data_IF_242734742148
#
_entry.id   IF_242734742148
#
_cell.length_a   1.000
_cell.length_b   1.000
_cell.length_c   1.000
_cell.angle_alpha   90.00
_cell.angle_beta   90.00
_cell.angle_gamma   90.00
#
_symmetry.space_group_name_H-M   'P 1'
#
loop_
_entity.id
_entity.type
_entity.pdbx_description
1 polymer ?
#
# COMPACT_ATOMS: atom_id res chain seq x y z
N UNK A 1 25.28 8.07 55.15
CA UNK A 1 25.55 7.41 54.15
C UNK A 1 24.16 6.72 53.61
N UNK A 2 22.66 6.21 53.04
CA UNK A 2 22.18 5.72 53.13
C UNK A 2 22.14 5.28 51.36
N UNK A 3 22.94 4.02 51.00
CA UNK A 3 22.86 3.53 49.73
C UNK A 3 21.34 2.85 49.27
N UNK A 4 20.68 3.55 48.77
CA UNK A 4 19.33 3.14 48.25
C UNK A 4 19.54 2.43 46.90
N UNK A 5 20.00 0.84 46.56
CA UNK A 5 19.97 -0.05 45.83
C UNK A 5 18.25 -0.40 45.25
N UNK A 6 17.94 0.59 44.27
CA UNK A 6 17.00 0.37 43.15
C UNK A 6 17.00 -1.01 42.68
N UNK A 7 15.80 -1.34 43.22
CA UNK A 7 14.71 -2.48 42.46
C UNK A 7 14.80 -2.75 40.99
N UNK A 8 15.47 -3.16 40.19
CA UNK A 8 15.09 -3.73 38.96
C UNK A 8 14.25 -4.61 38.99
N UNK A 9 12.36 -4.32 38.87
CA UNK A 9 12.08 -5.46 38.69
C UNK A 9 12.10 -6.01 37.23
N UNK A 10 13.15 -7.21 36.86
CA UNK A 10 12.84 -7.10 35.44
C UNK A 10 11.79 -8.46 35.94
N UNK A 11 10.98 -8.53 34.88
CA UNK A 11 9.85 -9.63 34.60
C UNK A 11 10.56 -10.76 33.53
N UNK A 12 10.84 -11.75 34.36
CA UNK A 12 11.11 -13.34 33.89
C UNK A 12 10.02 -13.62 33.36
N UNK A 13 9.93 -13.98 31.46
CA UNK A 13 8.47 -14.58 31.46
C UNK A 13 9.01 -16.26 31.83
N UNK A 14 8.10 -16.49 32.13
CA UNK A 14 7.88 -18.05 32.56
C UNK A 14 7.39 -19.08 31.26
N UNK A 15 8.34 -19.34 30.80
CA UNK A 15 8.24 -20.67 29.26
C UNK A 15 8.08 -21.75 29.88
N UNK A 16 7.46 -22.37 29.47
CA UNK A 16 7.57 -24.13 30.25
C UNK A 16 8.34 -24.78 28.94
N UNK A 17 9.19 -25.37 29.37
CA UNK A 17 10.63 -25.82 28.35
C UNK A 17 10.19 -27.18 27.89
N UNK A 18 9.21 -27.76 28.86
CA UNK A 18 8.55 -29.11 28.52
C UNK A 18 7.36 -28.98 26.65
N UNK A 19 7.22 -28.14 26.70
CA UNK A 19 5.88 -27.68 25.40
C UNK A 19 6.89 -27.24 24.36
N UNK A 20 6.23 -27.57 23.45
CA UNK A 20 6.87 -27.18 21.72
C UNK A 20 6.16 -25.45 21.63
N UNK A 21 6.64 -24.85 20.66
CA UNK A 21 6.34 -23.64 20.14
C UNK A 21 4.90 -23.20 19.94
N UNK A 22 4.13 -24.56 19.14
CA UNK A 22 2.57 -24.43 18.59
C UNK A 22 2.21 -25.17 19.44
N UNK A 23 2.53 -26.11 20.63
CA UNK A 23 1.70 -26.63 21.57
C UNK A 23 1.27 -25.27 22.89
N UNK A 24 2.43 -25.00 22.54
CA UNK A 24 2.68 -23.30 24.01
C UNK A 24 1.68 -22.16 23.28
N UNK A 25 1.55 -21.71 22.05
CA UNK A 25 1.17 -21.07 21.06
C UNK A 25 -0.77 -21.46 20.76
N UNK A 26 -0.91 -22.67 21.27
CA UNK A 26 -2.37 -23.44 21.34
C UNK A 26 -2.79 -22.76 22.48
N UNK A 27 -2.38 -23.21 23.79
CA UNK A 27 -2.66 -23.09 24.77
C UNK A 27 -3.13 -21.42 25.21
N UNK A 28 -2.32 -20.70 24.67
CA UNK A 28 -2.64 -19.11 24.97
C UNK A 28 -3.96 -18.83 24.17
N UNK A 29 -3.72 -19.63 23.10
CA UNK A 29 -5.30 -19.45 22.28
C UNK A 29 -6.66 -20.07 22.84
N UNK A 30 -6.32 -21.15 23.71
CA UNK A 30 -7.71 -22.02 24.35
C UNK A 30 -7.90 -21.27 25.57
N UNK A 31 -6.94 -20.31 26.51
CA UNK A 31 -6.87 -19.86 27.55
C UNK A 31 -7.56 -18.17 27.32
N UNK A 32 -7.60 -17.46 25.96
CA UNK A 32 -8.11 -16.33 25.55
C UNK A 32 -9.36 -16.07 25.78
N UNK A 33 -9.28 -14.76 26.63
CA UNK A 33 -10.69 -14.04 26.59
C UNK A 33 -11.23 -13.71 25.17
N UNK A 34 -12.29 -14.92 24.92
CA UNK A 34 -12.75 -14.24 23.25
C UNK A 34 -13.62 -13.48 23.44
N UNK A 35 -14.61 -13.14 24.79
CA UNK A 35 -15.25 -11.80 24.28
C UNK A 35 -14.88 -10.40 24.37
N UNK A 36 -13.46 -10.44 25.60
CA UNK A 36 -12.54 -9.52 25.23
C UNK A 36 -12.20 -9.18 23.94
N UNK A 37 -11.41 -9.92 23.63
CA UNK A 37 -11.39 -10.14 22.04
C UNK A 37 -12.39 -9.74 20.92
N UNK A 38 -13.56 -10.49 20.82
CA UNK A 38 -14.13 -9.68 19.94
C UNK A 38 -15.01 -8.12 20.38
N UNK A 39 -15.35 -7.57 21.90
CA UNK A 39 -15.39 -6.50 21.83
C UNK A 39 -14.28 -5.53 21.52
N UNK A 40 -12.87 -5.80 21.46
CA UNK A 40 -11.76 -4.72 20.89
C UNK A 40 -12.40 -4.94 18.99
N UNK A 41 -12.25 -5.90 18.59
CA UNK A 41 -12.31 -6.22 17.12
C UNK A 41 -13.65 -5.52 17.00
N UNK A 42 -14.80 -5.40 17.52
CA UNK A 42 -15.99 -4.64 16.97
C UNK A 42 -16.16 -3.12 16.77
N UNK A 43 -14.42 -2.46 17.86
CA UNK A 43 -14.29 -1.17 17.32
C UNK A 43 -13.41 -0.67 16.55
N UNK A 44 -12.96 -1.37 15.48
CA UNK A 44 -12.43 -1.34 13.99
C UNK A 44 -13.47 -1.21 12.75
N UNK A 45 -13.43 -0.87 12.14
CA UNK A 45 -14.21 -0.45 10.73
C UNK A 45 -14.36 -2.05 10.29
N UNK A 46 -14.71 -2.34 9.40
CA UNK A 46 -14.64 -3.29 7.49
C UNK A 46 -13.07 -2.23 7.08
N UNK A 47 -12.79 -3.30 6.32
CA UNK A 47 -11.24 -3.12 5.53
C UNK A 47 -11.77 -1.98 4.51
N UNK A 48 -13.19 -2.29 3.85
CA UNK A 48 -13.38 -1.11 2.57
C UNK A 48 -13.82 0.26 3.51
N UNK A 49 -14.15 0.31 5.08
CA UNK A 49 -14.75 1.37 4.81
C UNK A 49 -13.50 2.00 5.59
N UNK A 50 -12.22 1.71 6.03
CA UNK A 50 -10.68 2.47 6.44
C UNK A 50 -10.92 3.47 4.96
N UNK A 51 -10.57 4.66 5.44
CA UNK A 51 -10.15 5.49 4.63
C UNK A 51 -8.55 5.73 4.27
N UNK A 52 -8.21 6.65 3.16
CA UNK A 52 -7.17 6.84 3.10
C UNK A 52 -6.77 7.88 3.81
N UNK A 53 -5.55 8.14 3.66
CA UNK A 53 -4.98 8.89 4.91
C UNK A 53 -5.19 10.17 4.14
N UNK A 54 -4.69 11.57 5.06
CA UNK A 54 -5.08 13.03 5.03
C UNK A 54 -4.31 13.01 3.86
N UNK A 55 -4.29 14.18 2.92
CA UNK A 55 -3.29 14.43 1.68
C UNK A 55 -2.31 15.17 2.61
N UNK A 56 -1.02 14.63 2.11
CA UNK A 56 0.43 15.21 2.59
C UNK A 56 0.83 14.80 3.65
N UNK A 57 0.42 13.55 3.89
CA UNK A 57 0.52 12.34 4.98
C UNK A 57 1.68 11.72 4.55
N UNK A 58 1.46 11.22 2.96
CA UNK A 58 2.13 10.58 2.33
C UNK A 58 2.54 11.62 1.44
N UNK A 59 3.88 11.67 1.43
CA UNK A 59 4.59 12.36 0.39
C UNK A 59 4.18 12.20 -0.94
N UNK A 60 4.12 13.26 -1.80
CA UNK A 60 3.80 13.45 -3.43
C UNK A 60 5.41 12.96 -3.68
N UNK A 61 6.62 13.10 -3.16
CA UNK A 61 7.82 12.63 -3.25
C UNK A 61 8.06 11.39 -3.32
N UNK A 62 7.13 10.08 -2.91
CA UNK A 62 7.25 8.86 -2.62
C UNK A 62 8.06 8.69 -3.76
N UNK A 63 9.29 7.39 -3.18
CA UNK A 63 10.10 6.72 -3.78
C UNK A 63 9.09 5.95 -5.28
N UNK A 64 7.96 5.94 -5.37
CA UNK A 64 7.42 5.63 -6.37
C UNK A 64 7.16 7.12 -7.44
N UNK A 65 8.05 7.72 -7.28
CA UNK A 65 7.62 9.12 -8.56
C UNK A 65 8.83 8.90 -8.32
N UNK A 66 9.93 9.24 -7.47
CA UNK A 66 11.54 9.86 -8.05
C UNK A 66 12.42 8.97 -9.12
N UNK A 67 11.99 8.08 -9.27
CA UNK A 67 12.65 6.85 -10.15
C UNK A 67 11.90 6.94 -11.72
N UNK A 68 10.56 7.45 -11.82
CA UNK A 68 10.28 7.42 -13.37
C UNK A 68 11.03 7.66 -14.54
N UNK A 69 11.32 7.16 -15.45
CA UNK A 69 11.50 7.46 -16.70
C UNK A 69 10.69 8.89 -17.46
N UNK A 70 12.14 9.25 -18.26
CA UNK A 70 11.68 10.61 -18.84
C UNK A 70 10.70 10.37 -20.09
N UNK A 71 11.32 8.86 -20.75
CA UNK A 71 10.42 8.06 -21.61
C UNK A 71 8.93 8.07 -21.38
N UNK A 72 7.74 9.00 -21.96
CA UNK A 72 6.38 8.35 -21.42
C UNK A 72 5.82 7.17 -21.48
N UNK A 73 5.94 6.91 -22.55
CA UNK A 73 5.62 5.37 -22.59
C UNK A 73 5.99 4.33 -21.62
N UNK A 74 7.44 4.47 -21.60
CA UNK A 74 8.10 3.94 -20.00
C UNK A 74 7.28 3.87 -18.67
N UNK A 75 7.03 5.51 -18.86
CA UNK A 75 6.93 5.95 -17.53
C UNK A 75 5.52 5.71 -17.28
N UNK A 76 4.33 5.80 -18.19
CA UNK A 76 3.08 5.26 -18.35
C UNK A 76 3.10 3.79 -18.03
N UNK A 77 3.74 2.81 -18.62
CA UNK A 77 4.03 1.48 -18.23
C UNK A 77 4.48 1.19 -16.55
N UNK A 78 5.57 1.79 -16.40
CA UNK A 78 6.08 1.98 -14.95
C UNK A 78 5.10 1.83 -14.00
N UNK A 79 3.68 3.66 -14.41
CA UNK A 79 3.07 3.67 -12.96
C UNK A 79 1.86 2.70 -12.90
N UNK A 80 1.52 2.00 -14.43
CA UNK A 80 0.51 1.14 -14.44
C UNK A 80 0.74 -0.26 -13.57
N UNK A 81 2.19 -0.93 -13.71
CA UNK A 81 2.70 -1.63 -12.87
C UNK A 81 2.30 -1.59 -11.57
N UNK A 82 3.06 -0.37 -10.92
CA UNK A 82 2.58 0.04 -9.66
C UNK A 82 1.51 0.40 -8.98
N UNK A 83 0.29 1.00 -9.87
CA UNK A 83 -0.97 1.18 -9.74
C UNK A 83 -1.56 -0.59 -9.71
N UNK A 84 -0.96 -1.35 -10.14
CA UNK A 84 -1.30 -2.97 -10.28
C UNK A 84 -0.94 -3.73 -8.75
N UNK A 85 0.75 -3.52 -8.58
CA UNK A 85 0.87 -3.78 -7.35
C UNK A 85 0.18 -3.11 -5.99
N UNK A 86 0.20 -1.91 -6.01
CA UNK A 86 -0.71 -1.63 -4.84
C UNK A 86 -2.47 -1.82 -4.97
N UNK A 87 -2.69 -1.97 -5.54
CA UNK A 87 -4.28 -3.18 -5.82
C UNK A 87 -4.33 -4.32 -5.11
N UNK A 88 -3.42 -4.59 -5.74
CA UNK A 88 -2.98 -6.05 -4.89
C UNK A 88 -2.46 -6.37 -3.89
N UNK A 89 -1.77 -5.59 -3.18
CA UNK A 89 -1.31 -4.76 -1.66
C UNK A 89 -2.93 -4.78 -1.08
N UNK A 90 -3.51 -3.75 -1.34
CA UNK A 90 -4.87 -3.61 -0.98
C UNK A 90 -5.91 -4.62 -0.71
N UNK A 91 -6.08 -5.06 -2.05
CA UNK A 91 -6.85 -6.30 -1.40
C UNK A 91 -6.50 -7.72 -0.59
N UNK A 92 -5.17 -7.78 -0.63
CA UNK A 92 -4.39 -8.85 0.46
C UNK A 92 -4.77 -8.10 1.76
N UNK A 93 -4.44 -6.75 2.15
CA UNK A 93 -4.74 -6.54 3.62
C UNK A 93 -6.01 -6.42 4.07
N UNK A 94 -7.22 -5.54 2.94
CA UNK A 94 -8.74 -5.95 3.32
C UNK A 94 -8.78 -6.75 3.65
N UNK A 95 -8.42 -8.63 2.70
CA UNK A 95 -9.12 -9.61 3.32
C UNK A 95 -8.26 -9.88 4.91
N UNK A 96 -7.16 -9.34 4.99
CA UNK A 96 -6.52 -10.09 6.47
C UNK A 96 -7.10 -9.78 7.02
N UNK A 97 -7.60 -7.96 6.99
CA UNK A 97 -8.44 -7.59 7.94
C UNK A 97 -9.65 -7.52 8.21
N UNK A 98 -10.12 -8.17 7.56
CA UNK A 98 -11.47 -8.59 7.49
C UNK A 98 -11.72 -10.01 8.00
N UNK A 99 -10.62 -11.01 7.80
CA UNK A 99 -10.36 -11.96 8.01
C UNK A 99 -10.26 -12.30 9.72
N UNK A 100 -9.21 -11.49 10.10
CA UNK A 100 -9.08 -10.96 11.49
C UNK A 100 -10.16 -10.45 12.24
N UNK A 101 -10.67 -9.86 11.96
CA UNK A 101 -12.36 -9.24 12.64
C UNK A 101 -13.26 -10.36 12.53
N UNK A 102 -13.28 -11.27 11.71
CA UNK A 102 -14.10 -12.79 11.86
C UNK A 102 -13.81 -13.48 12.74
N UNK A 103 -12.32 -13.74 12.35
CA UNK A 103 -11.99 -15.33 13.21
C UNK A 103 -11.07 -14.87 14.45
N UNK A 104 -10.71 -13.58 14.72
CA UNK A 104 -10.44 -13.25 15.52
C UNK A 104 -9.01 -14.12 16.02
N UNK A 105 -8.17 -14.43 16.92
CA UNK A 105 -6.74 -14.85 17.34
C UNK A 105 -6.46 -16.06 16.40
N UNK A 106 -7.55 -16.84 15.99
CA UNK A 106 -7.15 -17.91 15.04
C UNK A 106 -6.46 -17.27 13.92
N UNK A 107 -6.96 -16.18 13.43
CA UNK A 107 -5.97 -14.99 12.20
C UNK A 107 -4.67 -14.91 12.38
N UNK A 108 -4.32 -14.95 13.61
CA UNK A 108 -2.88 -14.28 13.94
C UNK A 108 -1.96 -15.66 14.21
N UNK A 109 -1.43 -15.22 13.18
CA UNK A 109 -0.38 -16.31 13.63
C UNK A 109 0.76 -16.69 14.57
N UNK A 110 1.35 -17.91 14.43
CA UNK A 110 2.05 -17.92 15.76
C UNK A 110 3.33 -17.55 16.18
N UNK A 111 4.11 -17.00 14.74
CA UNK A 111 5.38 -15.89 15.02
C UNK A 111 4.57 -14.21 15.39
N UNK A 112 3.55 -14.11 15.16
CA UNK A 112 3.08 -12.40 15.82
C UNK A 112 2.63 -12.66 17.08
N UNK A 113 2.26 -13.98 17.38
CA UNK A 113 1.30 -14.22 19.02
C UNK A 113 2.40 -14.39 20.05
N UNK A 114 3.67 -15.42 19.59
CA UNK A 114 4.44 -15.61 20.57
C UNK A 114 5.57 -14.59 20.84
N UNK A 115 6.18 -13.74 19.81
CA UNK A 115 7.30 -13.67 19.23
C UNK A 115 7.06 -11.97 19.15
N UNK A 116 6.02 -11.48 17.98
CA UNK A 116 5.88 -10.16 18.41
C UNK A 116 5.31 -9.58 19.87
N UNK A 117 4.54 -10.45 20.36
CA UNK A 117 3.29 -9.80 21.57
C UNK A 117 3.56 -10.87 22.26
N UNK A 118 4.33 -11.42 22.69
CA UNK A 118 5.25 -12.31 23.96
C UNK A 118 4.04 -12.83 24.49
N UNK A 119 3.13 -13.19 23.83
CA UNK A 119 2.00 -14.26 24.26
C UNK A 119 0.63 -13.48 24.48
N UNK A 120 0.53 -12.28 24.61
CA UNK A 120 -0.26 -11.48 24.40
C UNK A 120 -1.45 -11.51 23.97
N UNK A 121 -2.87 -12.49 23.52
CA UNK A 121 -3.52 -12.21 22.61
C UNK A 121 -4.31 -10.48 22.41
N UNK A 122 -4.88 -10.24 23.27
CA UNK A 122 -5.09 -9.11 22.92
C UNK A 122 -4.43 -7.81 21.95
N UNK A 123 -2.88 -7.68 23.04
CA UNK A 123 -1.88 -6.87 22.16
C UNK A 123 -2.06 -7.69 20.30
N UNK A 124 -2.31 -9.12 20.47
CA UNK A 124 -2.02 -9.28 19.45
C UNK A 124 -2.94 -8.96 18.39
N UNK A 125 -3.94 -9.03 18.20
CA UNK A 125 -5.26 -8.63 17.66
C UNK A 125 -5.05 -7.22 17.40
N UNK A 126 -5.19 -6.26 18.57
CA UNK A 126 -5.05 -5.00 18.66
C UNK A 126 -3.78 -4.05 17.52
N UNK A 127 -2.50 -4.77 17.51
CA UNK A 127 -1.54 -4.52 16.88
C UNK A 127 -1.89 -5.17 15.23
N UNK A 128 -1.75 -6.40 15.18
CA UNK A 128 -2.42 -6.78 13.93
C UNK A 128 -3.53 -6.21 12.99
N UNK A 129 -4.37 -5.61 13.63
CA UNK A 129 -5.49 -4.72 13.22
C UNK A 129 -4.68 -3.50 12.76
N UNK A 130 -4.45 -2.60 13.54
CA UNK A 130 -3.30 -1.63 13.60
C UNK A 130 -3.15 -1.31 12.32
N UNK A 131 -1.75 -2.47 12.06
CA UNK A 131 -1.10 -2.97 10.98
C UNK A 131 -2.25 -2.96 9.97
N UNK A 132 -2.60 -3.30 9.48
CA UNK A 132 -3.55 -3.74 8.99
C UNK A 132 -4.57 -2.42 7.76
N UNK A 133 -4.83 -1.90 8.95
CA UNK A 133 -5.34 -0.63 8.76
C UNK A 133 -4.38 0.60 8.15
N UNK A 134 -2.90 0.75 9.12
CA UNK A 134 -2.48 1.72 8.37
C UNK A 134 -1.57 1.10 6.88
N UNK A 135 -1.73 -0.43 6.76
CA UNK A 135 -1.57 -0.93 5.32
C UNK A 135 -2.33 -0.38 4.24
N UNK A 136 -4.00 -0.47 4.60
CA UNK A 136 -4.72 0.01 3.86
C UNK A 136 -5.00 1.47 3.57
N UNK A 137 -4.96 2.24 4.87
CA UNK A 137 -4.82 3.56 4.37
C UNK A 137 -3.47 4.22 3.49
N UNK A 138 -2.19 3.51 3.66
CA UNK A 138 -1.51 4.02 3.14
C UNK A 138 -1.34 3.53 1.20
N UNK A 139 -2.25 2.51 1.14
CA UNK A 139 -1.78 1.89 -0.01
C UNK A 139 -3.17 2.80 -0.76
N UNK A 140 -4.36 2.80 -0.01
CA UNK A 140 -5.02 3.99 -0.84
C UNK A 140 -4.38 4.85 -1.44
N UNK A 141 -3.84 5.45 -0.23
CA UNK A 141 -2.88 7.43 0.12
C UNK A 141 -1.95 6.63 -1.75
N UNK A 142 -1.41 5.99 -1.45
CA UNK A 142 -0.14 5.88 -3.11
C UNK A 142 -1.12 5.64 -4.17
N UNK A 143 -1.99 5.15 -4.51
CA UNK A 143 -2.94 4.94 -5.43
C UNK A 143 -3.69 6.34 -6.03
N UNK A 144 -4.22 6.89 -4.83
CA UNK A 144 -4.83 8.41 -5.52
C UNK A 144 -3.57 9.29 -6.05
N UNK A 145 -2.38 9.17 -5.68
CA UNK A 145 -0.76 10.04 -5.73
C UNK A 145 -0.76 8.97 -7.54
N UNK A 146 -1.07 7.82 -7.51
CA UNK A 146 -0.40 7.27 -8.70
C UNK A 146 -1.53 7.65 -10.24
N UNK A 147 -2.86 7.29 -9.44
CA UNK A 147 -4.09 7.80 -10.28
C UNK A 147 -4.25 9.48 -11.18
N UNK A 148 -3.43 10.29 -9.98
CA UNK A 148 -3.01 11.69 -10.43
C UNK A 148 -2.04 11.67 -11.32
N UNK A 149 -1.24 11.31 -11.14
CA UNK A 149 0.23 11.31 -12.11
C UNK A 149 -0.24 10.28 -13.39
N UNK A 150 -0.71 8.92 -13.36
CA UNK A 150 -1.34 8.74 -14.76
C UNK A 150 -2.05 9.94 -15.21
N UNK A 151 -2.98 10.53 -14.91
CA UNK A 151 -4.03 11.51 -14.91
C UNK A 151 -3.40 12.73 -16.18
N UNK A 152 -2.46 12.97 -15.17
CA UNK A 152 -1.54 14.25 -15.76
C UNK A 152 -0.62 13.79 -17.36
N UNK A 153 -0.17 12.18 -17.22
CA UNK A 153 0.53 12.04 -18.20
C UNK A 153 -0.57 11.56 -19.65
N UNK A 154 -2.05 11.23 -19.38
CA UNK A 154 -2.87 11.07 -20.39
C UNK A 154 -3.21 12.83 -20.93
N UNK A 155 -3.20 13.46 -19.70
CA UNK A 155 -3.45 14.98 -20.13
C UNK A 155 -2.18 15.67 -21.11
N UNK A 156 -0.96 15.46 -21.56
CA UNK A 156 0.10 15.71 -21.62
C UNK A 156 -0.14 14.75 -23.43
N UNK A 157 -0.99 13.85 -23.38
CA UNK A 157 -1.12 13.09 -24.89
C UNK A 157 -2.56 14.15 -25.18
N UNK A 158 -2.22 15.06 -26.54
CA UNK A 158 -2.96 15.32 -27.18
C UNK A 158 -4.24 14.72 -27.91
N UNK A 159 -5.20 14.77 -27.71
CA UNK A 159 -6.77 14.40 -28.46
C UNK A 159 -6.63 14.18 -29.35
N UNK A 160 -7.16 12.63 -29.67
CA UNK A 160 -7.06 11.51 -30.49
C UNK A 160 -5.55 10.58 -31.11
N UNK A 161 -4.39 11.01 -30.10
CA UNK A 161 -3.44 10.07 -30.12
C UNK A 161 -3.39 9.53 -28.69
N UNK A 162 -2.70 8.51 -29.20
CA UNK A 162 -2.19 7.10 -27.99
C UNK A 162 -0.34 7.37 -27.87
N UNK A 163 -0.56 6.85 -26.62
CA UNK A 163 0.66 6.40 -26.60
C UNK A 163 1.31 4.70 -26.73
N UNK A 164 1.46 4.23 -27.49
CA UNK A 164 1.66 2.91 -28.22
C UNK A 164 3.53 2.43 -27.88
N UNK A 165 3.40 0.96 -27.19
CA UNK A 165 4.75 0.41 -27.05
C UNK A 165 4.28 -0.56 -28.36
N UNK A 166 5.12 -1.39 -29.85
CA UNK A 166 5.13 -2.22 -30.07
C UNK A 166 6.66 -2.41 -30.92
N UNK A 167 6.45 -3.82 -31.44
CA UNK A 167 7.77 -4.47 -31.45
C UNK A 167 6.97 -4.31 -33.18
N UNK A 168 7.39 -3.88 -34.24
CA UNK A 168 7.30 -3.56 -35.30
C UNK A 168 8.87 -4.06 -36.19
N UNK A 169 8.47 -4.65 -37.44
CA UNK A 169 9.14 -5.02 -38.23
C UNK A 169 10.23 -3.82 -39.00
N UNK A 170 11.29 -3.94 -39.64
CA UNK A 170 12.30 -2.64 -39.87
C UNK A 170 11.32 -1.42 -40.44
N UNK A 171 10.41 -2.10 -41.61
CA UNK A 171 9.61 -1.39 -42.96
C UNK A 171 8.69 -0.59 -41.57
N UNK A 172 7.60 -1.21 -41.19
CA UNK A 172 6.85 -0.34 -39.85
C UNK A 172 7.37 0.54 -39.33
N UNK A 173 7.92 0.09 -38.31
CA UNK A 173 8.99 1.04 -37.87
C UNK A 173 9.69 2.30 -38.78
N UNK A 174 10.11 2.19 -39.59
CA UNK A 174 10.65 3.21 -40.58
C UNK A 174 9.43 4.13 -41.06
N UNK A 175 8.31 3.58 -41.35
CA UNK A 175 7.19 4.57 -41.57
C UNK A 175 6.37 5.12 -40.26
N UNK A 176 6.40 4.94 -39.19
CA UNK A 176 6.10 4.93 -38.00
C UNK A 176 6.73 5.99 -37.03
N UNK A 177 8.34 6.35 -38.24
CA UNK A 177 9.28 7.10 -37.56
C UNK A 177 9.03 8.79 -38.53
N UNK A 178 8.63 8.22 -39.53
CA UNK A 178 8.37 8.67 -40.85
C UNK A 178 6.48 9.99 -40.13
N UNK A 179 6.00 9.15 -39.50
CA UNK A 179 4.85 9.72 -39.72
C UNK A 179 5.32 10.81 -38.29
N UNK A 180 5.98 9.94 -37.04
CA UNK A 180 6.50 10.90 -36.00
C UNK A 180 6.74 12.15 -36.01
N UNK A 181 7.45 12.13 -37.22
CA UNK A 181 8.56 13.31 -37.95
C UNK A 181 7.63 14.17 -38.62
N UNK A 182 6.88 13.76 -39.17
CA UNK A 182 5.73 14.62 -39.50
C UNK A 182 4.38 15.43 -39.08
N UNK A 183 4.37 14.90 -38.06
CA UNK A 183 3.47 15.15 -36.71
C UNK A 183 3.56 16.00 -36.14
N UNK A 184 5.43 15.69 -35.62
CA UNK A 184 5.85 17.19 -35.19
C UNK A 184 5.38 18.56 -34.55
N UNK A 185 5.36 19.17 -36.14
CA UNK A 185 4.85 20.43 -35.71
C UNK A 185 3.30 20.84 -35.20
N UNK A 186 2.98 19.59 -35.89
CA UNK A 186 1.09 19.79 -35.55
C UNK A 186 0.62 19.14 -33.81
N UNK A 187 1.78 18.76 -33.49
CA UNK A 187 1.83 18.05 -31.72
C UNK A 187 2.46 19.45 -31.12
N UNK A 188 3.47 19.78 -31.58
CA UNK A 188 3.66 21.75 -30.81
C UNK A 188 2.59 22.73 -30.87
N UNK A 189 1.91 22.38 -32.04
CA UNK A 189 0.85 23.59 -32.04
C UNK A 189 -0.63 23.35 -31.18
N UNK A 190 -0.68 21.70 -31.29
CA UNK A 190 -1.65 21.45 -30.05
C UNK A 190 -1.33 21.09 -28.87
N UNK A 191 0.33 21.22 -28.28
CA UNK A 191 0.31 21.43 -27.03
C UNK A 191 0.54 23.01 -26.54
N UNK A 192 1.21 23.45 -27.62
CA UNK A 192 0.86 25.21 -27.54
C UNK A 192 -0.94 25.60 -27.39
N UNK A 193 -1.38 25.18 -27.77
CA UNK A 193 -3.45 25.66 -27.69
C UNK A 193 -4.07 24.84 -26.35
N UNK A 194 -3.32 23.59 -26.19
CA UNK A 194 -3.61 22.90 -24.94
C UNK A 194 -2.86 23.83 -23.38
N UNK A 195 -1.69 24.40 -23.67
CA UNK A 195 -1.19 25.06 -22.16
C UNK A 195 -2.10 26.60 -22.75
N UNK A 196 -2.77 27.20 -23.92
CA UNK A 196 -3.54 28.55 -23.66
C UNK A 196 -4.97 28.32 -22.95
N UNK A 197 -5.14 27.05 -23.29
CA UNK A 197 -6.42 26.75 -22.99
C UNK A 197 -6.52 26.72 -21.36
N UNK A 198 -5.64 26.14 -20.74
CA UNK A 198 -5.62 25.68 -19.29
C UNK A 198 -4.97 26.85 -18.57
N UNK A 199 -5.00 28.05 -19.10
CA UNK A 199 -4.62 29.37 -18.59
C UNK A 199 -5.71 30.24 -18.89
N UNK A 200 -6.46 29.91 -19.34
CA UNK A 200 -8.08 30.68 -19.55
C UNK A 200 -8.99 30.11 -18.14
N UNK A 201 -8.74 28.97 -17.98
CA UNK A 201 -9.91 28.27 -16.89
C UNK A 201 -9.14 28.23 -15.87
N UNK A 202 -7.96 29.14 -15.12
CA UNK A 202 -7.69 29.58 -13.94
C UNK A 202 -7.99 31.14 -13.36
#
# INVERSE_FOLDING_TARGET
MTDKKARITTGLFYWDISMTFDEQAHKIRSEADRKAIAQLLAQYPWGKDVPARPAGAVPDSSADLERLPNDLVKRKAKLELRVQAYRSSLARSIKKHDDLKRLGLDEVGNSDLMICYSGDPLAACRHTMALHEAHISYDLSVLEILDRELSKLDASVPTGFLLVDAVLTPRQAFQVRQWAASAKPRLEQARAKARLNTRIEQ
#
